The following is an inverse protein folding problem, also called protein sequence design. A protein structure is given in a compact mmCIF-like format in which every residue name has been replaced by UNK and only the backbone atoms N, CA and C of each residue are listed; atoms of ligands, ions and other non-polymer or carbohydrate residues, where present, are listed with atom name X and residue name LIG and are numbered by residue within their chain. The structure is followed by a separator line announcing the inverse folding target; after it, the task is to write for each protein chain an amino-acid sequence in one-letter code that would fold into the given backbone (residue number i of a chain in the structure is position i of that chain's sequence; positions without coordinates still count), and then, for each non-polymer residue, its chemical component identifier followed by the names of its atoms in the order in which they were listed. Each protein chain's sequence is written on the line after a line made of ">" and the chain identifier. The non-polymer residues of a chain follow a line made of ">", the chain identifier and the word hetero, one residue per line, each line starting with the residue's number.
data_IF_407598456641
#
_entry.id   IF_407598456641
#
_cell.length_a   1.000
_cell.length_b   1.000
_cell.length_c   1.000
_cell.angle_alpha   90.00
_cell.angle_beta   90.00
_cell.angle_gamma   90.00
#
_symmetry.space_group_name_H-M   'P 1'
#
loop_
_entity.id
_entity.type
_entity.pdbx_description
1 polymer ?
#
# COMPACT_ATOMS: atom_id res chain seq x y z
N UNK A 1 31.58 6.95 -7.43
CA UNK A 1 30.55 6.76 -6.14
C UNK A 1 30.01 7.89 -5.59
N UNK A 2 30.23 8.83 -5.48
CA UNK A 2 29.96 10.16 -4.74
C UNK A 2 28.62 10.74 -5.92
N UNK A 3 28.53 10.37 -6.90
CA UNK A 3 26.93 10.82 -7.68
C UNK A 3 26.21 10.12 -7.71
N UNK A 4 25.84 8.72 -6.89
CA UNK A 4 25.09 8.32 -6.91
C UNK A 4 24.44 8.33 -5.59
N UNK A 5 24.70 9.02 -4.49
CA UNK A 5 24.54 9.36 -3.04
C UNK A 5 23.43 10.53 -3.72
N UNK A 6 23.90 11.10 -4.45
CA UNK A 6 22.97 12.51 -5.02
C UNK A 6 21.17 12.04 -5.51
N UNK A 7 21.82 11.16 -6.60
CA UNK A 7 20.34 10.44 -7.26
C UNK A 7 19.40 10.26 -6.49
N UNK A 8 20.67 8.86 -5.32
CA UNK A 8 19.64 8.03 -4.70
C UNK A 8 18.78 8.95 -3.19
N UNK A 9 19.37 10.44 -2.84
CA UNK A 9 18.85 11.37 -2.15
C UNK A 9 17.48 11.60 -2.62
N UNK A 10 17.67 12.00 -4.02
CA UNK A 10 16.37 12.76 -4.65
C UNK A 10 15.47 11.89 -5.02
N UNK A 11 15.79 10.94 -5.38
CA UNK A 11 14.49 9.54 -5.66
C UNK A 11 14.34 8.77 -4.60
N UNK A 12 15.02 8.99 -3.37
CA UNK A 12 14.77 8.63 -1.72
C UNK A 12 13.31 9.69 -1.55
N UNK A 13 13.69 11.31 -1.26
CA UNK A 13 13.07 11.81 -1.39
C UNK A 13 11.81 12.33 -2.10
N UNK A 14 11.74 12.23 -3.41
CA UNK A 14 10.68 11.72 -4.13
C UNK A 14 9.68 10.92 -3.66
N UNK A 15 10.34 9.69 -3.54
CA UNK A 15 9.45 8.51 -3.41
C UNK A 15 8.79 8.63 -1.60
N UNK A 16 9.16 9.44 -1.11
CA UNK A 16 8.47 9.77 0.14
C UNK A 16 7.57 10.91 0.56
N UNK A 17 7.70 11.71 -0.65
CA UNK A 17 6.59 12.98 -0.82
C UNK A 17 5.68 11.85 -1.77
N UNK A 18 5.55 11.24 -2.56
CA UNK A 18 5.00 10.73 -3.27
C UNK A 18 3.99 9.53 -2.15
N UNK A 19 4.69 9.30 -0.92
CA UNK A 19 3.51 8.33 -0.29
C UNK A 19 2.82 9.10 1.00
N UNK A 20 3.64 10.83 1.18
CA UNK A 20 3.17 11.57 1.86
C UNK A 20 1.77 12.10 1.31
N UNK A 21 1.95 12.24 -0.12
CA UNK A 21 0.50 12.79 -0.90
C UNK A 21 -0.73 11.96 -0.56
N UNK A 22 -0.33 10.24 -1.30
CA UNK A 22 -1.24 9.31 -1.03
C UNK A 22 -1.84 8.92 0.08
N UNK A 23 -0.83 9.15 1.76
CA UNK A 23 -1.71 9.69 2.75
C UNK A 23 -2.63 10.65 3.08
N UNK A 24 -2.08 12.04 2.72
CA UNK A 24 -2.88 12.97 3.02
C UNK A 24 -4.00 12.94 1.72
N UNK A 25 -4.23 12.67 0.58
CA UNK A 25 -5.25 12.22 0.19
C UNK A 25 -6.27 10.97 0.19
N UNK A 26 -5.84 9.72 0.55
CA UNK A 26 -6.68 9.11 1.42
C UNK A 26 -7.22 9.71 2.73
N UNK A 27 -6.37 10.09 3.44
CA UNK A 27 -7.03 10.73 5.09
C UNK A 27 -8.70 12.20 4.00
N UNK A 28 -7.60 12.85 3.35
CA UNK A 28 -8.98 13.96 2.88
C UNK A 28 -10.29 13.33 2.44
N UNK A 29 -10.10 12.22 1.38
CA UNK A 29 -11.32 10.99 1.05
C UNK A 29 -12.32 10.37 1.97
N UNK A 30 -11.40 10.36 3.31
CA UNK A 30 -12.33 9.37 4.39
C UNK A 30 -13.28 10.59 5.43
N UNK A 31 -12.29 12.00 5.47
CA UNK A 31 -13.17 13.13 5.56
C UNK A 31 -14.15 13.53 5.36
N UNK A 32 -14.12 13.41 3.53
CA UNK A 32 -15.72 13.98 3.06
C UNK A 32 -16.47 13.02 2.79
N UNK A 33 -15.95 11.78 3.64
CA UNK A 33 -17.13 10.52 3.13
C UNK A 33 -17.82 9.88 3.97
N UNK A 34 -16.75 10.06 5.22
CA UNK A 34 -17.58 9.51 6.66
C UNK A 34 -18.06 11.01 7.38
N UNK A 35 -17.32 11.99 7.27
CA UNK A 35 -17.26 13.00 8.07
C UNK A 35 -18.21 14.35 7.41
N UNK A 36 -18.36 14.05 6.19
CA UNK A 36 -18.89 15.00 4.88
C UNK A 36 -20.64 15.32 5.64
N UNK A 37 -21.39 16.52 5.26
CA UNK A 37 -22.83 16.45 5.10
C UNK A 37 -23.23 15.78 4.62
N UNK A 38 -24.70 15.04 5.12
CA UNK A 38 -25.65 14.24 4.26
C UNK A 38 -25.87 15.07 3.24
N UNK A 39 -25.84 14.41 2.23
CA UNK A 39 -26.56 15.02 0.86
C UNK A 39 -28.15 14.31 0.85
N UNK A 40 -28.92 15.46 1.01
CA UNK A 40 -30.59 15.16 0.92
C UNK A 40 -30.91 14.66 -0.37
N UNK A 41 -30.19 14.87 -1.10
CA UNK A 41 -30.43 14.34 -2.58
C UNK A 41 -30.44 13.55 -3.09
N UNK A 42 -29.24 12.24 -2.25
CA UNK A 42 -28.74 11.19 -2.54
C UNK A 42 -30.20 10.09 -1.99
N UNK A 43 -30.39 9.09 -3.47
CA UNK A 43 -31.13 8.08 -2.67
C UNK A 43 -30.89 6.88 -1.44
N UNK A 44 -31.84 6.91 -0.48
CA UNK A 44 -31.33 6.08 0.42
C UNK A 44 -31.21 4.98 -0.11
N UNK A 45 -29.20 4.95 0.50
CA UNK A 45 -29.07 3.59 0.29
C UNK A 45 -29.14 2.62 0.97
N UNK A 46 -29.20 1.18 0.86
CA UNK A 46 -29.57 -0.12 1.64
C UNK A 46 -28.23 0.03 2.16
N UNK A 47 -28.34 -0.35 3.40
CA UNK A 47 -26.58 -0.80 4.21
C UNK A 47 -26.76 -2.42 4.04
N UNK A 48 -25.12 -2.21 4.25
CA UNK A 48 -24.10 -3.38 3.76
C UNK A 48 -24.26 -4.47 4.04
N UNK A 49 -24.51 -5.38 3.40
CA UNK A 49 -24.80 -6.45 3.64
C UNK A 49 -23.94 -7.65 4.17
N UNK A 50 -24.42 -8.93 5.33
CA UNK A 50 -23.50 -9.29 6.24
C UNK A 50 -22.29 -9.95 5.06
N UNK A 51 -22.32 -10.04 3.73
CA UNK A 51 -21.71 -11.15 2.57
C UNK A 51 -20.52 -10.18 2.19
N UNK A 52 -20.90 -9.08 2.34
CA UNK A 52 -20.34 -7.54 1.81
C UNK A 52 -19.13 -7.44 3.37
N UNK A 53 -19.99 -7.57 4.27
CA UNK A 53 -18.90 -7.27 5.60
C UNK A 53 -17.91 -8.48 5.81
N UNK A 54 -18.46 -9.66 5.47
CA UNK A 54 -17.64 -10.67 5.40
C UNK A 54 -16.24 -10.96 4.45
N UNK A 55 -16.68 -10.52 2.96
CA UNK A 55 -15.58 -10.53 2.18
C UNK A 55 -14.38 -9.35 1.99
N UNK A 56 -14.85 -8.40 3.20
CA UNK A 56 -13.96 -6.87 3.42
C UNK A 56 -13.42 -7.30 4.66
N UNK A 57 -13.90 -8.01 5.72
CA UNK A 57 -13.35 -8.55 6.62
C UNK A 57 -11.66 -9.44 6.34
N UNK A 58 -11.96 -10.12 5.34
CA UNK A 58 -11.23 -11.13 5.08
C UNK A 58 -9.59 -10.66 4.43
N UNK A 59 -10.65 -9.64 3.47
CA UNK A 59 -9.26 -8.43 2.95
C UNK A 59 -8.35 -8.11 4.39
N UNK A 60 -9.04 -7.19 4.90
CA UNK A 60 -8.58 -6.73 6.18
C UNK A 60 -7.21 -7.88 7.05
N UNK A 61 -7.60 -9.03 7.19
CA UNK A 61 -7.28 -10.02 8.05
C UNK A 61 -6.05 -10.39 7.13
N UNK A 62 -5.68 -10.62 6.29
CA UNK A 62 -4.90 -10.26 4.94
C UNK A 62 -3.86 -9.20 5.45
N UNK A 63 -4.44 -8.26 4.85
CA UNK A 63 -3.85 -6.93 5.15
C UNK A 63 -2.69 -7.33 6.35
N UNK A 64 -3.45 -7.00 7.44
CA UNK A 64 -2.85 -7.24 8.57
C UNK A 64 -1.78 -8.37 9.18
N UNK A 65 -2.02 -9.59 8.36
CA UNK A 65 -1.25 -10.55 8.89
C UNK A 65 0.07 -10.22 8.23
N UNK A 66 -0.11 -9.85 6.53
CA UNK A 66 1.44 -9.70 6.39
C UNK A 66 1.71 -8.64 6.83
N UNK A 67 1.37 -7.30 7.29
CA UNK A 67 1.59 -5.99 7.50
C UNK A 67 2.50 -6.53 9.12
N UNK A 68 1.91 -7.37 10.16
CA UNK A 68 2.57 -7.39 11.49
C UNK A 68 3.45 -8.88 10.97
N UNK A 69 3.23 -9.61 10.07
CA UNK A 69 3.93 -10.74 10.20
C UNK A 69 4.64 -11.40 9.07
N UNK A 70 5.49 -10.37 8.27
CA UNK A 70 5.98 -10.36 7.26
C UNK A 70 6.82 -11.73 6.47
N UNK A 71 7.79 -12.10 7.56
CA UNK A 71 8.72 -12.98 7.19
C UNK A 71 8.19 -14.17 6.21
N UNK A 72 7.07 -14.67 6.37
CA UNK A 72 6.68 -16.06 5.89
C UNK A 72 6.63 -15.94 4.50
N UNK A 73 6.08 -14.26 3.86
CA UNK A 73 6.48 -13.95 2.52
C UNK A 73 7.30 -13.42 2.00
N UNK A 74 8.45 -12.82 2.74
CA UNK A 74 9.41 -12.45 2.34
C UNK A 74 10.43 -13.27 1.94
N UNK A 75 10.37 -14.66 2.64
CA UNK A 75 11.14 -15.71 2.33
C UNK A 75 11.05 -16.48 1.11
N UNK A 76 9.81 -16.71 0.78
CA UNK A 76 9.04 -17.03 -0.81
C UNK A 76 10.16 -16.36 -1.49
N UNK A 77 9.84 -14.79 -1.01
CA UNK A 77 10.23 -13.98 -2.49
C UNK A 77 11.74 -14.08 -2.66
N UNK A 78 12.41 -14.11 -1.27
CA UNK A 78 13.67 -14.07 -1.50
C UNK A 78 14.37 -15.29 -2.48
N UNK A 79 14.07 -16.78 -2.10
CA UNK A 79 13.72 -17.69 -3.02
C UNK A 79 13.43 -17.66 -4.81
N UNK A 80 13.12 -16.87 -4.57
CA UNK A 80 12.40 -16.52 -6.18
C UNK A 80 13.49 -16.04 -6.66
N UNK A 81 14.00 -14.68 -5.80
CA UNK A 81 14.37 -13.71 -6.32
C UNK A 81 16.30 -13.78 -6.88
N UNK A 82 16.86 -14.43 -5.89
CA UNK A 82 17.80 -15.17 -5.33
C UNK A 82 18.27 -14.88 -6.93
N UNK A 83 18.24 -16.13 -7.87
CA UNK A 83 18.86 -16.67 -8.70
C UNK A 83 18.86 -15.61 -10.15
N UNK A 84 18.02 -14.59 -9.89
CA UNK A 84 18.20 -13.41 -10.52
C UNK A 84 18.64 -12.75 -10.46
N UNK A 85 19.36 -12.09 -9.35
CA UNK A 85 20.11 -10.90 -8.61
C UNK A 85 21.44 -11.81 -9.06
N UNK A 86 21.90 -13.39 -8.51
CA UNK A 86 23.19 -13.16 -9.29
C UNK A 86 23.35 -13.35 -10.18
N UNK A 87 22.49 -13.50 -11.73
CA UNK A 87 22.63 -13.06 -12.99
C UNK A 87 22.57 -11.73 -13.38
N UNK A 88 21.99 -10.96 -12.93
CA UNK A 88 22.42 -9.46 -13.06
C UNK A 88 23.64 -9.17 -12.47
N UNK A 89 24.26 -9.79 -11.61
CA UNK A 89 25.38 -9.32 -10.63
C UNK A 89 26.55 -9.88 -11.10
N UNK A 90 26.56 -11.48 -11.68
CA UNK A 90 27.74 -11.96 -12.37
C UNK A 90 27.45 -11.86 -13.92
N UNK A 91 26.74 -10.89 -14.62
CA UNK A 91 26.87 -10.84 -15.83
C UNK A 91 27.14 -9.19 -16.13
N UNK A 92 28.30 -8.61 -14.82
CA UNK A 92 29.18 -7.32 -14.98
C UNK A 92 30.84 -7.47 -14.62
#
# INVERSE_FOLDING_TARGET
>A
FQSYEIWGIILGSLAVIGAAITAVYILRLLSKVFFGLADDTLPEYLDSTPREKFAASILVIFIVLVGLWPFPFVKIIESGVEPILLQIVGAG
#
